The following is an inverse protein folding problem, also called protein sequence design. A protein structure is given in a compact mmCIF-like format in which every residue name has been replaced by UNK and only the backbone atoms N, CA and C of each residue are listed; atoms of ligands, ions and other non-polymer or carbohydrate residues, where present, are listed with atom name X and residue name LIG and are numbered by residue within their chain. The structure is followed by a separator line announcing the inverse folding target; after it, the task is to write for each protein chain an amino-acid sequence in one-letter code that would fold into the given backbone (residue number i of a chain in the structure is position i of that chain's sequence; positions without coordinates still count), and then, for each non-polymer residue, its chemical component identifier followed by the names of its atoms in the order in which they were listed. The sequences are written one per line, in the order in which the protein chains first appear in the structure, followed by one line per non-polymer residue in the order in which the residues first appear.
data_IF_209615602679
#
_entry.id   IF_209615602679
#
_cell.length_a   1.000
_cell.length_b   1.000
_cell.length_c   1.000
_cell.angle_alpha   90.00
_cell.angle_beta   90.00
_cell.angle_gamma   90.00
#
_symmetry.space_group_name_H-M   'P 1'
#
loop_
_entity.id
_entity.type
_entity.pdbx_description
1 polymer ?
#
# COMPACT_ATOMS: atom_id res chain seq x y z
N UNK A 1 -12.91 0.64 -22.29
CA UNK A 1 -13.85 0.68 -21.10
C UNK A 1 -12.78 2.12 -20.64
N UNK A 2 -11.71 2.10 -19.87
CA UNK A 2 -10.89 3.04 -19.76
C UNK A 2 -11.15 4.54 -20.28
N UNK A 3 -11.08 4.67 -21.58
CA UNK A 3 -11.23 5.12 -22.02
C UNK A 3 -12.48 5.48 -22.30
N UNK A 4 -13.67 5.55 -22.02
CA UNK A 4 -15.25 5.20 -22.02
C UNK A 4 -15.23 6.40 -20.98
N UNK A 5 -14.76 5.55 -19.69
CA UNK A 5 -14.92 6.28 -18.08
C UNK A 5 -14.29 7.38 -18.48
N UNK A 6 -13.00 7.69 -19.15
CA UNK A 6 -12.52 9.06 -19.28
C UNK A 6 -13.45 10.16 -20.39
N UNK A 7 -13.94 9.52 -21.37
CA UNK A 7 -14.96 10.50 -22.11
C UNK A 7 -15.97 10.85 -21.12
N UNK A 8 -16.31 10.10 -20.46
CA UNK A 8 -17.50 10.42 -19.39
C UNK A 8 -17.27 11.08 -18.09
N UNK A 9 -16.17 12.16 -18.14
CA UNK A 9 -15.39 13.14 -17.11
C UNK A 9 -14.95 12.47 -16.03
N UNK A 10 -14.79 11.11 -15.93
CA UNK A 10 -13.86 10.83 -15.20
C UNK A 10 -12.44 10.53 -15.03
N UNK A 11 -11.69 10.99 -13.61
CA UNK A 11 -9.90 11.09 -13.40
C UNK A 11 -9.94 9.63 -13.66
N UNK A 12 -9.29 8.61 -14.78
CA UNK A 12 -8.73 7.34 -14.13
C UNK A 12 -7.42 7.52 -14.15
N UNK A 13 -6.65 6.42 -12.93
CA UNK A 13 -5.44 5.94 -12.98
C UNK A 13 -5.40 4.50 -13.17
N UNK A 14 -4.34 3.81 -13.91
CA UNK A 14 -4.61 2.62 -14.20
C UNK A 14 -2.81 2.17 -13.50
N UNK A 15 -2.85 0.72 -12.30
CA UNK A 15 -2.12 0.59 -11.77
C UNK A 15 -1.33 -0.88 -12.62
N UNK A 16 -0.34 -1.22 -12.84
CA UNK A 16 0.02 -2.32 -13.92
C UNK A 16 1.00 -3.19 -13.16
N UNK A 17 1.29 -4.47 -13.76
CA UNK A 17 1.76 -5.13 -13.01
C UNK A 17 2.64 -6.42 -14.76
N UNK A 18 3.41 -6.88 -14.40
CA UNK A 18 4.19 -8.12 -15.46
C UNK A 18 5.74 -7.34 -16.30
N UNK A 19 5.90 -6.32 -15.99
CA UNK A 19 6.69 -5.91 -16.55
C UNK A 19 8.49 -6.71 -16.69
N UNK A 20 8.63 -7.57 -15.47
CA UNK A 20 9.63 -8.49 -15.25
C UNK A 20 9.13 -9.66 -16.33
N UNK A 21 7.63 -9.97 -16.05
CA UNK A 21 7.33 -11.25 -17.25
C UNK A 21 7.29 -10.96 -18.61
N UNK A 22 7.32 -9.68 -18.73
CA UNK A 22 7.20 -9.55 -20.47
C UNK A 22 8.77 -9.40 -20.94
N UNK A 23 9.71 -8.97 -19.94
CA UNK A 23 11.32 -8.58 -20.38
C UNK A 23 12.42 -10.02 -20.22
N UNK A 24 11.30 -10.87 -19.28
CA UNK A 24 11.85 -12.20 -19.33
C UNK A 24 12.23 -13.07 -20.95
N UNK A 25 11.33 -13.29 -21.71
CA UNK A 25 11.32 -14.03 -22.74
C UNK A 25 12.67 -12.87 -23.74
N UNK A 26 12.85 -11.64 -23.88
CA UNK A 26 13.12 -11.15 -24.33
C UNK A 26 14.83 -10.89 -24.12
N UNK A 27 14.94 -11.55 -22.80
CA UNK A 27 16.17 -11.09 -21.87
C UNK A 27 16.78 -13.10 -22.50
N UNK A 28 16.02 -13.83 -22.88
CA UNK A 28 16.61 -15.66 -22.75
C UNK A 28 16.04 -16.24 -21.57
N UNK A 29 15.63 -15.53 -20.85
CA UNK A 29 15.48 -15.95 -19.68
C UNK A 29 13.42 -17.31 -19.70
N UNK A 30 13.57 -18.68 -19.49
CA UNK A 30 12.26 -19.28 -19.30
C UNK A 30 11.73 -19.10 -18.12
N UNK A 31 12.39 -19.00 -16.76
CA UNK A 31 11.89 -19.07 -15.31
C UNK A 31 12.66 -17.73 -14.74
N UNK A 32 11.87 -17.29 -13.91
CA UNK A 32 11.91 -15.82 -13.10
C UNK A 32 13.34 -15.84 -12.35
N UNK A 33 14.62 -15.33 -12.51
CA UNK A 33 15.83 -15.31 -12.01
C UNK A 33 15.50 -14.82 -10.71
N UNK A 34 16.68 -15.88 -10.02
CA UNK A 34 17.21 -15.55 -8.54
C UNK A 34 18.07 -14.71 -8.16
N UNK A 35 18.52 -14.34 -9.10
CA UNK A 35 19.43 -13.19 -8.66
C UNK A 35 19.51 -11.60 -9.01
N UNK A 36 19.40 -10.65 -8.26
CA UNK A 36 18.47 -9.60 -7.99
C UNK A 36 18.38 -8.52 -9.79
N UNK A 37 19.95 -8.43 -9.65
CA UNK A 37 20.04 -7.63 -11.02
C UNK A 37 19.67 -8.09 -12.03
N UNK A 38 19.09 -9.26 -12.52
CA UNK A 38 19.20 -10.11 -13.71
C UNK A 38 17.08 -9.64 -13.88
N UNK A 39 16.37 -9.63 -12.13
CA UNK A 39 15.08 -9.56 -12.07
C UNK A 39 15.16 -7.96 -12.81
N UNK A 40 15.75 -7.28 -12.14
CA UNK A 40 15.78 -5.67 -12.59
C UNK A 40 15.82 -5.34 -13.55
N UNK A 41 16.89 -5.77 -14.76
CA UNK A 41 17.32 -5.87 -15.92
C UNK A 41 15.75 -5.99 -16.81
N UNK A 42 15.40 -7.44 -17.06
CA UNK A 42 13.65 -7.90 -16.87
C UNK A 42 13.02 -7.17 -16.75
N UNK A 43 12.58 -6.33 -15.62
CA UNK A 43 11.49 -5.18 -15.26
C UNK A 43 12.13 -4.03 -16.46
N UNK A 44 13.19 -3.45 -16.31
CA UNK A 44 13.80 -2.34 -16.94
C UNK A 44 13.23 -2.89 -18.63
N UNK A 45 13.64 -3.68 -19.07
CA UNK A 45 13.50 -4.14 -20.89
C UNK A 45 12.24 -4.44 -20.64
N UNK A 46 11.14 -4.93 -19.95
CA UNK A 46 10.01 -4.96 -20.24
C UNK A 46 8.81 -4.36 -20.13
N UNK A 47 9.25 -2.83 -18.94
CA UNK A 47 8.27 -1.79 -18.53
C UNK A 47 8.30 -0.95 -20.05
N UNK A 48 9.67 -0.87 -20.59
CA UNK A 48 9.45 -0.21 -22.18
C UNK A 48 8.48 -0.98 -22.91
N UNK A 49 8.51 -2.13 -23.16
CA UNK A 49 7.50 -2.68 -23.71
C UNK A 49 6.42 -2.48 -23.01
N UNK A 50 5.54 -2.99 -22.09
CA UNK A 50 4.74 -3.11 -21.40
C UNK A 50 3.71 -1.25 -21.89
N UNK A 51 4.81 0.16 -21.39
CA UNK A 51 4.11 1.41 -21.90
C UNK A 51 3.80 1.70 -23.43
N UNK A 52 4.85 0.90 -24.28
CA UNK A 52 4.71 0.66 -25.77
C UNK A 52 3.37 0.05 -26.31
N UNK A 53 2.89 -0.91 -25.66
CA UNK A 53 1.64 -1.54 -25.75
C UNK A 53 0.46 -0.69 -25.10
N UNK A 54 0.72 -0.77 -24.01
CA UNK A 54 -0.57 0.61 -23.49
C UNK A 54 -0.28 1.94 -24.42
N UNK A 55 0.58 2.63 -24.66
CA UNK A 55 0.42 4.00 -25.59
C UNK A 55 -0.36 3.26 -27.37
N UNK A 56 0.16 1.86 -27.84
CA UNK A 56 -0.96 1.41 -28.87
C UNK A 56 -2.62 1.58 -28.58
N UNK A 57 -2.28 0.41 -27.23
CA UNK A 57 -3.91 0.59 -27.35
C UNK A 57 -4.70 1.91 -26.80
N UNK A 58 -4.08 2.56 -25.97
CA UNK A 58 -4.69 4.20 -25.77
C UNK A 58 -5.20 5.25 -27.67
N UNK A 59 -4.25 5.02 -27.87
CA UNK A 59 -3.73 5.92 -29.22
C UNK A 59 -4.82 5.53 -30.28
N UNK A 60 -5.69 4.35 -30.29
CA UNK A 60 -6.59 4.10 -31.26
C UNK A 60 -7.75 4.66 -30.86
N UNK A 61 -7.93 4.91 -29.31
CA UNK A 61 -8.99 5.89 -28.60
C UNK A 61 -8.53 7.16 -28.39
N UNK A 62 -8.01 7.71 -29.05
CA UNK A 62 -6.94 9.07 -28.93
C UNK A 62 -6.72 9.60 -27.63
N UNK A 63 -6.67 8.55 -27.00
CA UNK A 63 -6.04 8.71 -25.40
C UNK A 63 -4.57 9.02 -25.41
N UNK A 64 -3.80 9.94 -24.60
CA UNK A 64 -2.45 10.17 -23.83
C UNK A 64 -2.37 9.28 -22.90
N UNK A 65 -1.55 8.65 -22.60
CA UNK A 65 -0.87 7.92 -21.40
C UNK A 65 0.39 8.60 -20.86
N UNK A 66 0.87 8.30 -19.39
CA UNK A 66 2.12 8.72 -19.08
C UNK A 66 2.07 7.84 -18.29
N UNK A 67 3.55 7.59 -17.89
CA UNK A 67 4.61 6.57 -17.27
C UNK A 67 4.57 7.35 -15.92
N UNK A 68 4.59 6.58 -14.73
CA UNK A 68 4.84 6.70 -13.24
C UNK A 68 5.34 5.56 -12.75
N UNK A 69 6.76 5.98 -12.11
CA UNK A 69 7.32 4.44 -11.69
C UNK A 69 7.70 4.87 -10.07
N UNK A 70 6.69 4.36 -9.37
CA UNK A 70 7.16 4.48 -7.72
C UNK A 70 7.85 2.89 -6.79
N UNK A 71 8.74 3.64 -5.88
CA UNK A 71 8.54 2.44 -4.89
C UNK A 71 8.08 3.35 -3.25
N UNK A 72 8.00 2.07 -2.75
CA UNK A 72 7.51 2.27 -1.49
C UNK A 72 7.91 3.50 -0.17
N UNK A 73 9.57 3.52 -0.74
CA UNK A 73 10.10 4.63 0.28
C UNK A 73 9.58 6.11 -0.55
N UNK A 74 8.98 5.75 -2.07
CA UNK A 74 8.38 7.33 -2.75
C UNK A 74 7.34 7.95 -1.80
N UNK A 75 5.96 6.83 -1.41
CA UNK A 75 5.35 6.93 -0.55
C UNK A 75 4.89 7.50 0.85
N UNK A 76 6.52 6.88 1.52
CA UNK A 76 6.91 7.22 2.82
C UNK A 76 7.48 8.66 3.25
N UNK A 77 8.38 9.02 2.17
CA UNK A 77 8.82 10.19 1.97
C UNK A 77 7.80 11.32 2.00
N UNK A 78 7.39 12.30 2.27
CA UNK A 78 6.98 13.87 2.31
C UNK A 78 7.25 13.97 0.95
N UNK A 79 8.15 14.61 1.00
CA UNK A 79 8.46 15.27 -0.54
C UNK A 79 8.74 14.89 -1.38
N UNK A 80 8.74 13.71 -1.44
CA UNK A 80 8.48 12.58 -2.58
C UNK A 80 6.86 12.84 -2.99
N UNK A 81 5.97 12.17 -2.11
CA UNK A 81 4.79 11.85 -1.44
C UNK A 81 3.87 13.70 -2.32
N UNK A 82 4.43 14.28 -2.09
CA UNK A 82 4.01 15.86 -2.46
C UNK A 82 4.36 16.17 -3.85
N UNK A 83 5.39 15.65 -4.44
CA UNK A 83 5.78 15.71 -5.91
C UNK A 83 5.00 15.36 -6.51
N UNK A 84 5.04 13.69 -6.49
CA UNK A 84 3.88 12.32 -7.04
C UNK A 84 2.56 13.09 -6.64
N UNK A 85 1.74 13.40 -5.82
CA UNK A 85 0.82 14.45 -6.08
C UNK A 85 0.70 15.08 -6.85
N UNK A 86 1.33 16.16 -6.72
CA UNK A 86 1.52 16.91 -7.82
C UNK A 86 1.76 16.73 -9.42
N UNK A 87 2.42 15.91 -9.35
CA UNK A 87 2.21 15.23 -11.25
C UNK A 87 1.38 14.53 -11.21
N UNK A 88 0.20 13.81 -10.57
CA UNK A 88 -0.60 13.21 -11.15
C UNK A 88 -1.87 13.85 -11.13
N UNK A 89 -2.21 15.14 -10.06
CA UNK A 89 -2.96 16.58 -10.31
C UNK A 89 -2.90 16.96 -11.96
N UNK A 90 -1.54 16.86 -12.20
CA UNK A 90 -1.02 17.79 -13.56
C UNK A 90 -1.35 16.99 -14.47
N UNK A 91 -1.40 15.49 -14.91
CA UNK A 91 -1.55 14.85 -15.65
C UNK A 91 -3.20 14.87 -15.69
N UNK A 92 -3.96 14.14 -14.76
CA UNK A 92 -5.93 14.33 -15.35
C UNK A 92 -6.09 15.70 -15.38
N UNK A 93 -5.30 16.86 -14.47
CA UNK A 93 -6.17 18.16 -15.20
C UNK A 93 -5.87 18.28 -16.86
N UNK A 94 -4.53 17.61 -17.82
CA UNK A 94 -4.61 17.87 -18.17
C UNK A 94 -4.93 16.61 -19.54
N UNK A 95 -5.88 15.89 -19.05
CA UNK A 95 -6.55 14.64 -19.61
C UNK A 95 -5.94 13.87 -20.25
N UNK A 96 -4.56 13.25 -19.59
CA UNK A 96 -3.68 12.27 -19.73
C UNK A 96 -3.81 11.15 -18.71
N UNK A 97 -3.97 10.10 -19.19
CA UNK A 97 -3.98 8.60 -18.61
C UNK A 97 -3.12 8.05 -17.70
N UNK A 98 -2.66 8.68 -16.42
CA UNK A 98 -1.17 7.74 -15.95
C UNK A 98 -1.69 6.19 -15.65
N UNK A 99 -0.18 6.17 -16.15
CA UNK A 99 -0.07 4.37 -15.81
C UNK A 99 1.10 4.33 -14.65
N UNK A 100 0.89 3.35 -13.73
CA UNK A 100 2.10 3.36 -12.81
C UNK A 100 2.37 1.85 -12.29
N UNK A 101 3.33 1.90 -12.17
CA UNK A 101 3.91 0.50 -11.93
C UNK A 101 4.92 1.17 -10.57
N UNK A 102 5.06 -0.36 -10.21
CA UNK A 102 6.67 -0.42 -9.05
C UNK A 102 8.17 -0.03 -10.08
N UNK A 103 8.74 0.19 -9.59
CA UNK A 103 10.30 0.76 -10.18
C UNK A 103 10.94 -0.18 -9.91
N UNK A 104 10.62 -1.64 -9.99
CA UNK A 104 11.12 -2.95 -10.18
C UNK A 104 12.79 -2.71 -10.44
N UNK A 105 13.31 -1.62 -11.19
CA UNK A 105 14.87 -1.78 -11.78
C UNK A 105 15.16 -0.84 -10.34
N UNK A 106 15.59 -0.03 -9.18
CA UNK A 106 15.46 0.02 -8.17
C UNK A 106 15.07 -0.25 -6.57
N UNK A 107 14.18 -1.36 -6.88
CA UNK A 107 13.57 -1.73 -5.75
C UNK A 107 14.58 -3.25 -5.09
N UNK A 108 14.48 -3.06 -4.15
CA UNK A 108 15.48 -4.62 -3.27
C UNK A 108 14.82 -5.13 -2.40
N UNK A 109 14.82 -6.60 -2.64
CA UNK A 109 13.98 -7.35 -1.91
C UNK A 109 13.73 -7.11 -0.57
N UNK A 110 14.55 -6.57 -0.06
CA UNK A 110 13.77 -5.92 1.22
C UNK A 110 12.75 -4.59 1.66
N UNK A 111 12.41 -3.81 0.42
CA UNK A 111 11.70 -2.84 0.56
C UNK A 111 10.78 -2.95 -0.86
N UNK A 112 10.74 -4.16 -0.92
CA UNK A 112 9.47 -4.57 -2.54
C UNK A 112 8.04 -4.06 -1.32
N UNK A 113 7.44 -3.54 -2.22
CA UNK A 113 5.75 -3.36 -1.90
C UNK A 113 5.58 -5.06 -2.72
N UNK A 114 4.65 -6.39 -1.76
CA UNK A 114 5.55 -6.96 -1.70
C UNK A 114 3.98 -7.33 -2.91
N UNK A 115 2.98 -6.85 -3.43
CA UNK A 115 2.32 -6.78 -4.63
C UNK A 115 1.81 -5.37 -5.04
N UNK A 116 1.44 -5.20 -6.29
CA UNK A 116 0.48 -4.12 -7.24
C UNK A 116 -0.65 -3.77 -6.49
N UNK A 117 -1.20 -4.77 -6.04
CA UNK A 117 -2.42 -4.43 -4.99
C UNK A 117 -2.26 -4.06 -4.15
N UNK A 118 -1.15 -3.63 -2.70
CA UNK A 118 -0.93 -2.82 -2.12
C UNK A 118 -0.11 -1.28 -2.39
N UNK A 119 0.59 -2.03 -3.93
CA UNK A 119 0.71 -0.17 -4.60
C UNK A 119 -0.66 0.76 -4.90
N UNK A 120 -1.87 -0.10 -5.83
CA UNK A 120 -2.88 0.59 -6.73
C UNK A 120 -3.52 1.44 -4.87
N UNK A 121 -3.71 0.48 -4.14
CA UNK A 121 -4.45 1.36 -2.50
C UNK A 121 -3.17 2.86 -2.54
N UNK A 122 -2.43 2.68 -2.25
CA UNK A 122 -1.23 3.78 -2.10
C UNK A 122 -1.19 5.10 -3.21
N UNK A 123 -1.49 4.54 -4.15
CA UNK A 123 -1.79 5.22 -5.30
C UNK A 123 -2.92 6.04 -5.27
N UNK A 124 -4.04 5.47 -5.09
CA UNK A 124 -5.69 5.68 -4.32
C UNK A 124 -5.65 7.01 -3.69
N UNK A 125 -4.60 6.58 -2.59
CA UNK A 125 -4.68 7.39 -1.68
C UNK A 125 -4.15 8.72 -1.84
N UNK A 126 -2.79 8.88 -2.69
CA UNK A 126 -2.17 10.11 -3.31
C UNK A 126 -2.93 10.69 -3.82
N UNK A 127 -3.85 9.84 -4.88
CA UNK A 127 -4.57 10.42 -5.89
C UNK A 127 -5.79 11.35 -5.32
N UNK A 128 -6.32 11.24 -3.98
CA UNK A 128 -7.43 10.83 -3.28
C UNK A 128 -8.92 10.61 -3.79
N UNK A 129 -8.22 9.49 -4.27
CA UNK A 129 -9.35 9.06 -5.62
C UNK A 129 -10.46 8.61 -4.40
N UNK A 130 -12.02 8.21 -5.18
CA UNK A 130 -12.81 8.25 -4.35
C UNK A 130 -13.29 6.94 -4.56
N UNK A 131 -12.65 5.60 -5.40
CA UNK A 131 -12.93 4.17 -5.84
C UNK A 131 -11.50 3.40 -6.41
N UNK A 132 -11.08 2.34 -5.63
CA UNK A 132 -9.72 1.51 -6.02
C UNK A 132 -10.60 0.09 -6.83
N UNK A 133 -10.59 -0.02 -7.81
CA UNK A 133 -11.10 -1.57 -8.88
C UNK A 133 -9.90 -2.40 -8.58
N UNK A 134 -9.64 -2.98 -7.94
CA UNK A 134 -9.17 -4.37 -8.15
C UNK A 134 -9.20 -5.33 -9.23
N UNK A 135 -8.81 -5.49 -9.82
CA UNK A 135 -9.66 -6.65 -11.02
C UNK A 135 -8.19 -7.86 -10.89
N UNK A 136 -8.71 -8.79 -10.69
CA UNK A 136 -8.21 -10.26 -10.13
C UNK A 136 -8.86 -11.29 -11.25
N UNK A 137 -8.21 -12.80 -11.27
CA UNK A 137 -8.80 -13.76 -11.61
C UNK A 137 -9.26 -14.65 -10.27
N UNK A 138 -9.82 -13.88 -9.65
CA UNK A 138 -11.15 -14.35 -8.52
C UNK A 138 -12.40 -13.55 -8.78
N UNK A 139 -13.62 -13.76 -8.11
CA UNK A 139 -14.62 -13.26 -7.77
C UNK A 139 -14.48 -12.21 -6.97
N UNK A 140 -14.21 -12.41 -6.16
CA UNK A 140 -14.27 -10.98 -5.01
C UNK A 140 -13.58 -11.90 -3.57
N UNK A 141 -14.24 -11.68 -2.58
CA UNK A 141 -13.89 -12.22 -0.77
C UNK A 141 -14.61 -13.42 -1.02
N UNK A 142 -14.36 -14.97 -0.33
CA UNK A 142 -15.26 -15.29 -0.02
C UNK A 142 -15.51 -15.89 1.51
N UNK A 143 -16.37 -16.76 2.33
CA UNK A 143 -16.43 -16.61 3.54
C UNK A 143 -15.56 -17.68 3.55
N UNK A 144 -15.04 -18.85 2.60
CA UNK A 144 -13.91 -19.92 3.18
C UNK A 144 -13.64 -19.94 1.86
N UNK A 145 -12.00 -20.61 1.46
CA UNK A 145 -11.09 -20.82 0.47
C UNK A 145 -12.44 -21.47 -0.01
N UNK A 146 -13.02 -21.25 -1.85
CA UNK A 146 -13.58 -21.78 -2.45
C UNK A 146 -12.99 -22.95 -3.63
N UNK A 147 -11.57 -22.89 -3.49
CA UNK A 147 -10.93 -24.17 -3.64
C UNK A 147 -10.97 -25.01 -2.75
N UNK A 148 -11.28 -25.36 -1.44
CA UNK A 148 -11.37 -26.15 -0.44
C UNK A 148 -12.54 -26.51 -0.48
N UNK A 149 -13.45 -25.74 -0.21
CA UNK A 149 -15.22 -25.58 -0.07
C UNK A 149 -16.30 -25.40 -1.22
N UNK A 150 -16.85 -26.55 -1.41
CA UNK A 150 -17.72 -26.28 -2.51
C UNK A 150 -18.92 -25.17 -2.29
N UNK A 151 -19.14 -25.10 -0.94
CA UNK A 151 -20.11 -24.62 0.05
C UNK A 151 -19.77 -23.10 0.21
N UNK A 152 -18.46 -22.79 -0.08
CA UNK A 152 -18.35 -21.15 -0.29
C UNK A 152 -18.95 -20.62 -1.16
N UNK A 153 -19.04 -19.14 0.13
CA UNK A 153 -20.18 -17.94 -0.66
C UNK A 153 -19.20 -16.70 -0.46
N UNK A 154 -19.64 -16.05 -1.64
CA UNK A 154 -19.45 -14.80 -2.06
C UNK A 154 -19.19 -13.45 -1.11
N UNK A 155 -18.95 -12.92 -0.74
CA UNK A 155 -19.11 -11.94 0.49
C UNK A 155 -19.11 -10.43 -0.78
N UNK A 156 -20.11 -9.87 -1.21
CA UNK A 156 -20.63 -9.03 -2.27
C UNK A 156 -20.19 -7.25 -1.33
N UNK A 157 -20.69 -7.58 -0.16
CA UNK A 157 -20.85 -6.18 0.79
C UNK A 157 -20.36 -6.37 1.77
N UNK A 158 -18.70 -5.30 2.47
CA UNK A 158 -18.02 -5.43 3.04
C UNK A 158 -18.46 -3.96 4.20
N UNK A 159 -19.55 -3.80 4.52
CA UNK A 159 -19.63 -2.46 5.40
C UNK A 159 -18.81 -2.10 6.39
N UNK A 160 -18.01 -2.52 7.29
CA UNK A 160 -17.28 -2.07 7.98
C UNK A 160 -16.03 -3.43 7.94
N UNK A 161 -14.35 -2.78 7.35
CA UNK A 161 -13.40 -3.17 7.74
C UNK A 161 -12.71 -3.90 9.25
N UNK A 162 -12.78 -5.25 9.10
CA UNK A 162 -12.27 -6.31 10.73
C UNK A 162 -11.37 -6.69 9.94
N UNK A 163 -10.05 -6.65 11.11
CA UNK A 163 -9.11 -7.61 10.75
C UNK A 163 -9.44 -8.97 10.81
N UNK A 164 -10.68 -9.44 11.62
CA UNK A 164 -10.84 -11.09 11.29
C UNK A 164 -11.46 -11.05 9.92
N UNK A 165 -11.35 -10.55 8.94
CA UNK A 165 -11.42 -10.78 7.29
C UNK A 165 -10.10 -11.60 7.07
N UNK A 166 -8.89 -11.17 7.68
CA UNK A 166 -7.65 -11.40 7.33
C UNK A 166 -7.46 -12.82 7.77
N UNK A 167 -8.64 -13.66 8.79
CA UNK A 167 -8.73 -15.19 9.16
C UNK A 167 -9.26 -15.91 8.13
N UNK A 168 -10.28 -15.13 7.33
CA UNK A 168 -11.51 -15.93 6.08
C UNK A 168 -10.48 -15.85 5.05
N UNK A 169 -9.60 -14.99 4.91
CA UNK A 169 -8.11 -15.50 3.74
C UNK A 169 -7.04 -16.42 4.19
N UNK A 170 -6.95 -16.90 5.05
CA UNK A 170 -6.15 -18.91 5.51
C UNK A 170 -5.16 -17.78 6.32
N UNK A 171 -5.62 -16.49 6.73
CA UNK A 171 -4.89 -16.37 7.91
C UNK A 171 -2.62 -15.72 7.54
N UNK A 172 -2.41 -15.35 8.43
CA UNK A 172 -0.76 -15.14 8.20
C UNK A 172 -0.34 -16.20 8.53
N UNK A 173 0.10 -17.00 7.37
CA UNK A 173 0.95 -18.38 8.22
C UNK A 173 0.65 -19.31 7.56
N UNK A 174 -0.27 -19.58 6.68
CA UNK A 174 -0.80 -21.06 5.64
C UNK A 174 0.23 -20.92 4.21
N UNK A 175 1.01 -21.63 4.01
CA UNK A 175 1.32 -22.07 3.16
C UNK A 175 1.27 -22.00 1.95
N UNK A 176 0.06 -21.82 1.76
CA UNK A 176 -0.91 -21.26 0.42
C UNK A 176 -1.55 -19.79 0.62
N UNK A 177 -1.49 -18.85 1.63
CA UNK A 177 -1.85 -17.68 1.72
C UNK A 177 -1.00 -16.40 1.77
N UNK A 178 0.57 -16.76 0.99
CA UNK A 178 1.47 -15.74 0.77
C UNK A 178 1.08 -15.05 -0.30
N UNK A 179 -0.16 -14.98 -0.74
CA UNK A 179 -0.57 -14.59 -2.32
C UNK A 179 -1.72 -13.70 -2.11
N UNK A 180 -2.57 -13.50 -3.27
CA UNK A 180 -3.44 -13.13 -3.97
C UNK A 180 -4.94 -12.32 -2.94
N UNK A 181 -5.04 -13.19 -1.61
CA UNK A 181 -6.21 -12.55 -1.19
C UNK A 181 -5.72 -11.83 0.00
N UNK A 182 -5.09 -12.30 0.67
CA UNK A 182 -4.32 -11.47 1.48
C UNK A 182 -3.44 -10.05 1.30
N UNK A 183 -2.82 -9.57 0.45
CA UNK A 183 -2.63 -8.79 -0.19
C UNK A 183 -3.81 -7.62 -0.91
N UNK A 184 -5.17 -8.79 -1.06
CA UNK A 184 -6.37 -7.36 -1.71
C UNK A 184 -6.52 -6.97 -0.28
N UNK A 185 -6.70 -7.65 1.03
CA UNK A 185 -7.46 -7.08 2.17
C UNK A 185 -6.79 -6.29 2.96
N UNK A 186 -4.95 -6.34 2.65
CA UNK A 186 -3.98 -5.48 3.00
C UNK A 186 -4.56 -3.69 2.07
N UNK A 187 -4.55 -4.10 0.94
CA UNK A 187 -5.14 -2.81 0.14
C UNK A 187 -6.37 -2.67 0.46
N UNK A 188 -7.43 -3.44 0.49
CA UNK A 188 -8.70 -3.18 1.75
C UNK A 188 -8.61 -1.77 2.44
N UNK A 189 -7.99 -2.41 3.53
CA UNK A 189 -7.53 -2.36 4.92
C UNK A 189 -7.01 -0.48 4.32
N UNK A 190 -6.01 0.08 3.80
CA UNK A 190 -5.62 1.67 3.40
C UNK A 190 -6.62 1.84 2.63
N UNK A 191 -7.51 1.64 1.84
CA UNK A 191 -8.61 2.38 0.91
C UNK A 191 -9.51 2.88 1.91
N UNK A 192 -9.82 1.81 2.99
CA UNK A 192 -11.28 1.99 3.95
C UNK A 192 -10.66 3.02 4.79
N UNK A 193 -9.64 2.86 5.16
CA UNK A 193 -9.14 3.39 6.18
C UNK A 193 -8.68 5.26 5.76
N UNK A 194 -8.49 4.99 4.46
CA UNK A 194 -8.04 6.22 3.48
C UNK A 194 -9.48 6.95 3.48
N UNK A 195 -10.38 6.50 3.41
CA UNK A 195 -11.77 7.40 3.14
C UNK A 195 -11.68 6.62 1.36
N UNK A 196 -11.40 6.24 1.43
CA UNK A 196 -11.67 5.41 -0.12
C UNK A 196 -12.55 3.74 -0.22
N UNK A 197 -13.75 3.86 -1.44
CA UNK A 197 -14.15 2.86 -1.36
C UNK A 197 -13.28 1.50 -2.30
N UNK A 198 -13.59 0.68 -2.37
CA UNK A 198 -12.68 -0.28 -2.97
C UNK A 198 -13.72 -1.63 -3.30
N UNK A 199 -13.38 -2.26 -4.21
CA UNK A 199 -14.24 -3.15 -5.16
C UNK A 199 -13.25 -4.01 -5.77
N UNK A 200 -13.46 -5.33 -5.44
CA UNK A 200 -12.51 -6.98 -6.01
C UNK A 200 -13.26 -7.14 -7.01
N UNK A 201 -13.10 -7.19 -7.62
CA UNK A 201 -14.07 -8.41 -8.90
C UNK A 201 -12.73 -9.37 -9.81
N UNK A 202 -13.77 -9.99 -10.54
CA UNK A 202 -13.10 -10.85 -11.51
C UNK A 202 -12.54 -9.91 -12.75
N UNK A 203 -11.59 -10.29 -13.58
CA UNK A 203 -10.91 -8.85 -14.52
C UNK A 203 -12.13 -9.71 -16.17
N UNK A 204 -11.91 -10.99 -15.90
CA UNK A 204 -12.64 -11.57 -17.13
C UNK A 204 -14.11 -11.06 -17.98
N UNK A 205 -15.07 -10.44 -16.49
CA UNK A 205 -16.13 -10.42 -16.96
C UNK A 205 -16.80 -9.11 -17.82
N UNK A 206 -17.26 -9.33 -18.91
CA UNK A 206 -17.66 -7.80 -19.95
C UNK A 206 -18.19 -6.78 -19.00
N UNK A 207 -17.74 -5.73 -19.56
CA UNK A 207 -17.72 -4.48 -19.30
C UNK A 207 -18.10 -4.41 -17.73
N UNK A 208 -16.39 -4.94 -17.19
CA UNK A 208 -16.77 -4.72 -15.36
C UNK A 208 -16.51 -3.84 -14.89
N UNK A 209 -16.03 -2.55 -16.14
CA UNK A 209 -15.71 -0.74 -15.02
C UNK A 209 -17.00 -0.30 -14.94
N UNK A 210 -17.60 -0.55 -16.16
CA UNK A 210 -18.79 0.24 -16.70
C UNK A 210 -20.30 -0.37 -15.19
N UNK A 211 -20.52 -1.90 -15.37
CA UNK A 211 -20.94 -2.51 -14.45
C UNK A 211 -20.48 -2.18 -13.06
N UNK A 212 -19.11 -1.77 -11.98
CA UNK A 212 -18.78 -1.85 -11.02
C UNK A 212 -19.35 0.32 -10.73
N UNK A 213 -19.09 0.73 -11.51
CA UNK A 213 -19.59 1.97 -11.72
C UNK A 213 -20.72 2.57 -11.56
N UNK A 214 -21.59 1.54 -12.44
CA UNK A 214 -23.19 1.69 -12.12
C UNK A 214 -23.91 1.02 -10.97
N UNK A 215 -23.36 0.34 -10.25
CA UNK A 215 -23.13 0.07 -8.45
C UNK A 215 -23.88 -1.35 -9.14
N UNK A 216 -24.02 -1.98 -10.29
CA UNK A 216 -24.41 -3.70 -9.85
C UNK A 216 -23.86 -4.56 -8.95
N UNK A 217 -23.55 -5.44 -7.78
CA UNK A 217 -23.72 -5.97 -7.08
C UNK A 217 -22.55 -7.29 -7.76
N UNK A 218 -21.60 -6.23 -8.69
CA UNK A 218 -19.88 -7.68 -8.53
C UNK A 218 -18.71 -7.38 -7.52
N UNK A 219 -18.88 -9.02 -7.40
CA UNK A 219 -17.15 -8.87 -6.81
C UNK A 219 -17.91 -8.61 -5.45
N UNK A 220 -16.82 -7.97 -4.67
CA UNK A 220 -16.23 -7.73 -3.12
C UNK A 220 -16.16 -6.01 -3.06
N UNK A 221 -17.44 -5.12 -2.23
CA UNK A 221 -17.78 -4.15 -1.87
C UNK A 221 -17.46 -3.83 -0.47
N UNK A 222 -16.01 -3.15 -0.12
CA UNK A 222 -15.54 -2.68 0.83
C UNK A 222 -15.73 -1.16 1.42
N UNK A 223 -16.66 -0.72 2.02
CA UNK A 223 -17.13 0.52 1.97
C UNK A 223 -16.13 1.91 2.55
N UNK A 224 -15.74 3.19 2.28
CA UNK A 224 -14.86 4.02 3.37
C UNK A 224 -15.76 3.82 4.64
N UNK A 225 -14.70 4.11 5.16
CA UNK A 225 -15.06 5.10 6.74
C UNK A 225 -14.70 6.33 6.96
N UNK A 226 -15.64 6.76 7.12
CA UNK A 226 -15.57 8.20 7.57
C UNK A 226 -14.19 8.88 8.54
N UNK A 227 -13.61 9.31 7.61
CA UNK A 227 -12.12 9.61 7.93
C UNK A 227 -11.59 11.09 7.93
N UNK A 228 -11.21 11.78 9.16
CA UNK A 228 -10.82 12.94 8.78
C UNK A 228 -9.64 13.76 7.67
N UNK A 229 -9.44 14.46 6.90
CA UNK A 229 -8.79 14.66 5.70
C UNK A 229 -6.73 14.53 6.23
N UNK A 230 -6.71 14.61 7.49
CA UNK A 230 -5.33 14.71 8.20
C UNK A 230 -4.40 12.79 8.83
N UNK A 231 -5.87 12.19 8.24
CA UNK A 231 -5.02 10.44 8.93
C UNK A 231 -4.78 9.97 7.84
N UNK A 232 -5.75 10.14 6.70
CA UNK A 232 -5.07 9.81 5.31
C UNK A 232 -4.07 9.11 4.97
N UNK A 233 -2.98 9.99 5.36
CA UNK A 233 -1.39 9.83 5.45
C UNK A 233 -1.20 8.89 6.28
N UNK A 234 -1.64 8.73 7.55
CA UNK A 234 -1.02 8.30 8.65
C UNK A 234 -1.18 6.77 8.34
N UNK A 235 -2.27 6.47 7.50
CA UNK A 235 -2.72 5.28 7.33
C UNK A 235 -2.27 4.25 6.38
N UNK A 236 -1.54 5.34 5.54
CA UNK A 236 -0.61 4.69 4.27
C UNK A 236 0.90 4.34 4.76
N UNK A 237 0.85 4.64 5.81
CA UNK A 237 2.76 4.23 6.62
C UNK A 237 2.83 3.42 7.10
N UNK A 238 1.54 3.07 8.27
CA UNK A 238 0.81 2.25 8.87
C UNK A 238 0.42 1.05 9.07
N UNK A 239 -0.45 1.17 7.78
CA UNK A 239 -0.56 -0.38 6.85
C UNK A 239 0.62 -1.03 6.25
N UNK A 240 1.41 -0.30 5.81
CA UNK A 240 2.34 -0.75 5.27
C UNK A 240 3.22 -1.20 5.80
N UNK A 241 4.07 -2.36 5.80
CA UNK A 241 5.18 -3.39 6.55
C UNK A 241 5.88 -2.47 8.01
N UNK A 242 5.66 -2.68 8.89
CA UNK A 242 6.34 -2.56 10.25
C UNK A 242 7.50 -3.18 10.42
N UNK A 243 9.06 -2.00 10.18
CA UNK A 243 10.31 -2.53 10.61
C UNK A 243 10.73 -2.55 11.99
N UNK A 244 9.93 -2.93 12.86
CA UNK A 244 10.54 -2.07 14.26
C UNK A 244 9.26 -2.60 15.23
N UNK A 245 9.61 -2.47 16.32
CA UNK A 245 8.82 -2.94 17.78
C UNK A 245 9.44 -1.70 18.83
N UNK A 246 8.60 -1.00 19.43
CA UNK A 246 8.96 -0.37 20.14
C UNK A 246 7.97 -0.79 21.51
N UNK A 247 8.44 -1.62 22.60
CA UNK A 247 8.05 -1.55 23.84
C UNK A 247 7.80 -0.71 24.62
N UNK A 248 6.97 -0.14 25.41
CA UNK A 248 6.75 0.68 26.24
C UNK A 248 6.38 0.40 27.76
N UNK A 249 6.01 1.36 28.76
CA UNK A 249 5.58 1.12 29.88
C UNK A 249 4.04 1.15 30.08
N UNK A 250 3.76 0.90 30.80
CA UNK A 250 2.14 1.16 31.39
C UNK A 250 1.88 2.15 31.21
N UNK A 251 2.34 3.55 31.81
CA UNK A 251 1.86 5.19 32.08
C UNK A 251 1.98 5.10 29.88
N UNK A 252 3.07 5.39 29.79
CA UNK A 252 2.75 5.72 28.15
C UNK A 252 1.83 4.74 27.72
N UNK A 253 1.29 3.62 27.83
CA UNK A 253 0.22 2.52 26.44
C UNK A 253 -0.99 3.52 27.15
N UNK A 254 -1.28 4.00 28.32
CA UNK A 254 -2.27 4.41 29.39
C UNK A 254 -2.38 5.80 28.85
N UNK A 255 -1.45 7.08 27.97
CA UNK A 255 -1.57 8.20 27.58
C UNK A 255 -1.88 8.20 26.08
N UNK A 256 -0.94 7.41 25.38
CA UNK A 256 -1.38 6.60 23.99
C UNK A 256 -3.23 6.36 23.79
N UNK A 257 -3.85 5.41 24.45
CA UNK A 257 -4.57 4.64 24.24
C UNK A 257 -5.90 5.24 24.85
N UNK A 258 -5.87 6.46 25.67
CA UNK A 258 -7.00 7.27 26.34
C UNK A 258 -7.05 8.58 25.79
N UNK A 259 -5.90 9.16 25.83
CA UNK A 259 -5.56 10.75 25.37
C UNK A 259 -4.91 10.67 23.85
N UNK A 260 -4.62 9.80 23.03
CA UNK A 260 -3.98 10.25 22.03
C UNK A 260 -3.18 10.59 21.71
N UNK A 261 -2.06 10.61 23.22
CA UNK A 261 -0.60 11.03 23.32
C UNK A 261 0.48 10.64 22.06
N UNK A 262 1.22 11.54 21.64
CA UNK A 262 2.28 10.79 21.13
C UNK A 262 3.43 10.17 22.20
N UNK A 263 4.38 9.15 21.37
CA UNK A 263 5.17 8.31 22.29
C UNK A 263 6.83 9.71 22.63
N UNK A 264 6.98 9.00 23.90
CA UNK A 264 8.02 9.95 24.55
C UNK A 264 9.14 9.01 24.53
N UNK A 265 10.20 8.98 24.41
CA UNK A 265 11.45 8.38 24.78
C UNK A 265 11.42 8.28 26.04
N UNK A 266 10.97 8.36 27.17
CA UNK A 266 11.08 8.23 28.67
C UNK A 266 9.94 7.07 28.62
N UNK A 267 9.01 6.60 27.98
CA UNK A 267 8.33 5.40 28.09
C UNK A 267 8.53 3.99 27.33
N UNK A 268 9.77 4.71 26.56
CA UNK A 268 10.12 3.34 25.81
C UNK A 268 11.17 2.76 26.56
N UNK A 269 10.71 1.52 26.84
CA UNK A 269 11.51 -0.11 27.40
C UNK A 269 12.59 -0.64 26.41
N UNK A 270 12.17 -0.95 25.80
CA UNK A 270 12.74 -2.24 24.58
C UNK A 270 12.48 -1.94 23.20
N UNK A 271 13.35 -1.89 22.39
CA UNK A 271 13.36 -1.88 21.08
C UNK A 271 13.75 -2.95 20.31
N UNK A 272 13.33 -3.43 19.26
CA UNK A 272 13.62 -4.95 18.32
C UNK A 272 13.54 -3.82 16.75
N UNK A 273 14.18 -4.63 15.95
CA UNK A 273 14.62 -4.55 14.46
C UNK A 273 15.49 -3.49 14.29
N UNK A 274 15.57 -3.25 12.89
CA UNK A 274 16.55 -2.20 12.26
C UNK A 274 15.47 -1.20 11.68
N UNK A 275 15.14 -0.13 11.66
CA UNK A 275 14.63 0.80 11.31
C UNK A 275 14.80 2.65 11.16
N UNK A 276 14.63 3.46 10.18
CA UNK A 276 15.42 4.47 10.01
C UNK A 276 14.02 5.43 10.56
N UNK A 277 14.84 6.59 10.88
CA UNK A 277 13.53 7.94 10.70
C UNK A 277 13.09 7.68 9.52
N UNK A 278 10.98 7.59 10.24
CA UNK A 278 9.83 7.93 8.66
C UNK A 278 9.44 6.24 8.84
N UNK A 279 10.32 5.54 9.46
CA UNK A 279 10.19 3.66 9.14
C UNK A 279 8.20 3.58 10.39
N UNK A 280 7.48 2.86 9.71
CA UNK A 280 6.40 2.15 10.98
C UNK A 280 7.05 1.25 11.48
N UNK A 281 6.57 1.63 13.17
CA UNK A 281 6.91 0.72 14.00
C UNK A 281 5.96 0.22 14.79
N UNK A 282 5.62 -0.95 15.18
CA UNK A 282 4.43 -1.23 16.56
C UNK A 282 5.08 -1.03 17.70
N UNK A 283 4.12 -0.55 18.13
CA UNK A 283 4.19 -0.28 19.99
C UNK A 283 3.52 -1.50 20.82
N UNK A 284 4.29 -1.68 21.17
CA UNK A 284 3.70 -3.30 22.32
C UNK A 284 3.67 -2.74 23.85
N UNK A 285 3.08 -3.33 24.75
CA UNK A 285 2.52 -3.24 25.68
C UNK A 285 1.99 -4.28 26.19
N UNK A 286 2.88 -5.24 27.63
CA UNK A 286 2.74 -6.33 27.74
C UNK A 286 2.44 -7.91 26.99
N UNK A 287 3.43 -7.89 25.18
CA UNK A 287 3.43 -8.40 24.38
C UNK A 287 2.16 -8.38 23.62
N UNK A 288 1.41 -6.99 23.67
CA UNK A 288 0.21 -7.24 22.96
C UNK A 288 0.40 -5.68 22.12
N UNK A 289 0.50 -5.60 21.01
CA UNK A 289 0.45 -4.43 19.66
C UNK A 289 -0.91 -3.92 19.92
N UNK A 290 -0.52 -2.77 20.32
CA UNK A 290 -1.47 -1.72 21.27
C UNK A 290 -1.82 -0.26 19.83
N UNK A 291 -0.88 -0.32 19.40
CA UNK A 291 -0.73 0.83 18.71
C UNK A 291 0.15 0.85 17.88
N UNK A 292 0.06 1.79 15.99
CA UNK A 292 1.42 1.74 14.85
C UNK A 292 1.59 3.02 15.31
N UNK A 293 2.96 3.54 14.20
CA UNK A 293 3.12 5.51 14.63
C UNK A 293 4.66 4.81 13.36
N UNK A 294 4.90 6.35 13.17
CA UNK A 294 6.17 6.70 12.56
C UNK A 294 6.76 6.99 12.95
N UNK A 295 8.40 6.10 13.32
CA UNK A 295 9.27 6.63 14.07
C UNK A 295 9.95 8.08 13.82
N UNK A 296 10.08 8.96 14.68
CA UNK A 296 10.83 10.55 13.91
C UNK A 296 13.01 9.28 14.29
N UNK A 297 12.84 9.03 14.57
CA UNK A 297 14.36 8.56 15.03
C UNK A 297 14.71 7.41 14.40
N UNK A 298 15.75 7.12 13.92
CA UNK A 298 16.15 5.90 13.31
C UNK A 298 16.44 4.57 14.88
N UNK A 299 16.24 3.07 14.59
CA UNK A 299 16.50 2.62 15.72
C UNK A 299 17.99 2.75 16.71
N UNK A 300 19.04 3.01 15.73
CA UNK A 300 20.35 3.32 16.65
C UNK A 300 19.95 4.51 17.46
N UNK A 301 19.46 5.63 17.20
CA UNK A 301 19.50 7.09 17.86
C UNK A 301 18.16 7.02 18.85
N UNK A 302 17.45 6.20 18.92
CA UNK A 302 16.17 5.85 19.58
C UNK A 302 16.91 5.06 20.80
N UNK A 303 17.72 3.77 20.71
CA UNK A 303 18.64 3.08 21.36
C UNK A 303 18.97 3.88 22.54
N UNK A 304 19.60 5.30 22.28
CA UNK A 304 20.32 6.08 23.05
C UNK A 304 19.87 7.03 23.62
N UNK A 305 18.42 7.17 23.29
CA UNK A 305 17.50 8.35 24.04
C UNK A 305 16.72 7.49 24.89
N UNK A 306 16.36 6.44 24.46
CA UNK A 306 15.48 5.55 25.57
C UNK A 306 14.92 5.79 27.06
N UNK A 307 14.10 6.11 27.48
CA UNK A 307 13.83 6.07 28.52
C UNK A 307 14.86 7.63 29.47
N UNK A 308 15.06 8.39 28.45
CA UNK A 308 14.91 10.05 28.76
C UNK A 308 14.16 10.76 28.54
N UNK A 309 13.95 11.58 29.62
CA UNK A 309 13.85 12.87 29.50
C UNK A 309 14.18 13.60 27.92
N UNK A 310 13.04 14.33 27.38
CA UNK A 310 13.40 15.35 26.06
C UNK A 310 14.60 15.90 26.80
N UNK A 311 14.86 16.64 27.79
CA UNK A 311 16.07 17.75 28.31
C UNK A 311 17.21 16.93 28.41
N UNK A 312 17.42 15.87 28.50
CA UNK A 312 18.64 14.89 28.65
C UNK A 312 19.39 14.54 27.47
N UNK A 313 18.17 14.26 26.07
CA UNK A 313 18.02 13.72 24.84
C UNK A 313 19.67 14.52 23.78
N UNK A 314 19.40 15.73 23.94
CA UNK A 314 19.92 16.39 23.39
C UNK A 314 21.67 16.19 23.79
N UNK A 315 21.50 15.74 25.20
CA UNK A 315 23.73 15.37 25.79
C UNK A 315 23.66 13.79 24.95
N UNK A 316 22.41 13.51 24.86
CA UNK A 316 22.61 11.74 24.13
C UNK A 316 23.20 11.63 22.91
N UNK A 317 22.54 12.14 21.93
CA UNK A 317 22.75 12.57 20.54
C UNK A 317 23.87 13.48 20.21
N UNK A 318 23.87 14.31 21.22
CA UNK A 318 25.29 15.18 20.87
C UNK A 318 24.71 16.61 19.89
N UNK A 319 23.62 16.43 19.65
CA UNK A 319 23.16 17.63 18.78
C UNK A 319 21.28 17.56 19.38
N UNK A 320 20.71 19.33 19.56
CA UNK A 320 19.71 19.48 19.40
C UNK A 320 18.71 18.18 19.01
N UNK A 321 17.66 17.53 19.57
CA UNK A 321 16.80 16.51 19.00
C UNK A 321 16.28 17.39 17.98
N UNK A 322 15.64 16.65 17.05
CA UNK A 322 14.90 17.15 15.77
C UNK A 322 13.38 17.36 16.39
N UNK A 323 13.19 16.05 17.06
CA UNK A 323 11.46 15.97 17.86
C UNK A 323 11.69 15.81 19.23
N UNK A 324 10.57 16.17 19.85
CA UNK A 324 10.64 15.93 21.42
C UNK A 324 9.61 14.69 21.48
N UNK A 325 9.19 14.09 20.19
CA UNK A 325 8.44 13.06 20.58
C UNK A 325 9.02 12.03 19.29
N UNK A 326 8.52 10.52 19.51
CA UNK A 326 9.41 9.67 19.30
C UNK A 326 8.58 9.20 17.80
#
# INVERSE_FOLDING_TARGET
QISDLSNRDMDVILVSSGAIGIGMPVLGFEHKPNYLPYRQACAAVGQNILMGLYGKCFHDYGKTVAQLLMTKGDALNTKRYMHMKGALSALLELGVIPIINENDAVTVDEIKIGDNDTLSAIVASVAEADLLILLSDIEGLYDKDPHEFADAHLIHDVPHFTRELFNVAGGAGSARGTGGMYTKLLAAEICVHSGIDMVIAKSDAKEILQRIISRESIGTFFHAENVHPQMKRREIIIGSNVRGKIFIDKGCSEAILNKGSSLLAIGITKIEGIFSEGDAVSLFYENHEIARGISHYGSVELAQIKGLHTKEMRNALGTPPPYDTV
#
